data_IF_451958784648
#
_entry.id   IF_451958784648
#
_cell.length_a   1.000
_cell.length_b   1.000
_cell.length_c   1.000
_cell.angle_alpha   90.00
_cell.angle_beta   90.00
_cell.angle_gamma   90.00
#
_symmetry.space_group_name_H-M   'P 1'
#
loop_
_entity.id
_entity.type
_entity.pdbx_description
1 polymer ?
#
# COMPACT_ATOMS: atom_id res chain seq x y z
N UNK A 1 14.13 20.09 18.27
CA UNK A 1 15.19 20.62 18.84
C UNK A 1 14.40 21.17 20.08
N UNK A 2 14.48 21.00 21.63
CA UNK A 2 13.63 21.76 22.65
C UNK A 2 14.08 23.00 23.07
N UNK A 3 12.95 23.94 22.71
CA UNK A 3 13.61 25.59 23.13
C UNK A 3 12.31 26.04 24.65
N UNK A 4 12.72 26.64 25.79
CA UNK A 4 12.46 27.19 26.86
C UNK A 4 12.28 28.42 26.80
N UNK A 5 11.23 29.29 27.38
CA UNK A 5 11.20 30.24 26.99
C UNK A 5 11.97 31.17 28.51
N UNK A 6 12.74 32.26 27.90
CA UNK A 6 13.17 32.84 28.79
C UNK A 6 12.89 33.92 29.69
N UNK A 7 12.49 33.67 30.77
CA UNK A 7 11.24 34.46 31.61
C UNK A 7 12.43 35.26 32.42
N UNK A 8 13.49 35.26 32.81
CA UNK A 8 14.57 35.81 33.33
C UNK A 8 15.38 36.74 32.71
N UNK A 9 15.05 36.95 31.20
CA UNK A 9 15.83 37.99 30.77
C UNK A 9 15.64 39.44 30.74
N UNK A 10 16.37 40.02 32.16
CA UNK A 10 16.02 40.84 32.11
C UNK A 10 17.21 42.11 31.56
N UNK A 11 17.20 41.58 30.08
CA UNK A 11 17.91 42.72 29.01
C UNK A 11 17.01 43.43 28.32
N UNK A 12 16.32 44.33 29.03
CA UNK A 12 15.42 45.50 28.97
C UNK A 12 15.23 46.02 27.43
N UNK A 13 16.25 45.65 26.77
CA UNK A 13 16.44 45.99 25.50
C UNK A 13 15.03 46.45 24.64
N UNK A 14 14.63 45.39 24.38
CA UNK A 14 13.77 45.08 23.91
C UNK A 14 12.00 44.13 24.47
N UNK A 15 11.19 44.45 24.92
CA UNK A 15 10.28 43.37 25.69
C UNK A 15 9.67 42.16 25.47
N UNK A 16 10.45 41.32 24.13
CA UNK A 16 10.38 40.31 23.55
C UNK A 16 11.25 39.00 24.24
N UNK A 17 10.77 38.01 23.92
CA UNK A 17 10.58 36.66 24.61
C UNK A 17 11.77 36.08 23.71
N UNK A 18 12.79 35.81 24.14
CA UNK A 18 13.61 34.74 23.60
C UNK A 18 13.60 33.80 23.76
N UNK A 19 13.72 32.88 23.41
CA UNK A 19 13.30 30.90 23.53
C UNK A 19 15.32 30.58 23.32
N UNK A 20 15.68 29.71 24.05
CA UNK A 20 16.45 29.29 23.97
C UNK A 20 16.47 27.69 23.97
N UNK A 21 17.66 26.81 23.26
CA UNK A 21 17.68 25.50 23.13
C UNK A 21 18.04 24.84 24.83
N UNK A 22 17.58 24.17 24.93
CA UNK A 22 17.64 23.28 26.15
C UNK A 22 19.41 22.66 25.96
N UNK A 23 19.63 22.71 27.32
CA UNK A 23 21.67 22.23 27.21
C UNK A 23 21.81 20.90 26.54
N UNK A 24 20.98 20.45 26.16
CA UNK A 24 20.94 18.77 25.57
C UNK A 24 21.52 19.37 24.30
N UNK A 25 20.79 20.26 23.50
CA UNK A 25 21.38 20.92 21.97
C UNK A 25 22.99 21.36 21.63
N UNK A 26 23.25 20.37 21.13
CA UNK A 26 24.54 20.36 20.32
C UNK A 26 24.65 21.58 19.66
N UNK A 27 24.09 22.81 19.88
CA UNK A 27 24.43 24.62 19.53
C UNK A 27 23.42 24.69 20.05
N UNK A 28 24.11 26.35 21.21
CA UNK A 28 23.24 27.34 20.92
C UNK A 28 22.83 28.29 19.97
N UNK A 29 21.09 27.84 20.02
CA UNK A 29 20.29 28.24 19.27
C UNK A 29 19.03 29.17 19.62
N UNK A 30 18.53 29.91 19.01
CA UNK A 30 17.75 30.76 19.51
C UNK A 30 16.64 31.06 18.58
N UNK A 31 15.17 31.21 18.83
CA UNK A 31 14.31 31.43 18.26
C UNK A 31 13.72 33.08 18.88
N UNK A 32 13.83 33.88 17.68
CA UNK A 32 13.45 35.68 17.98
C UNK A 32 12.82 36.13 16.75
N UNK A 33 12.20 37.45 17.04
CA UNK A 33 11.70 38.07 15.47
C UNK A 33 12.34 39.17 15.32
N UNK A 34 12.61 38.84 13.74
CA UNK A 34 13.58 40.18 13.02
C UNK A 34 12.11 40.80 12.51
N UNK A 35 12.35 42.33 13.29
CA UNK A 35 10.76 43.54 12.78
C UNK A 35 11.42 44.11 11.24
N UNK A 36 13.04 44.10 10.62
CA UNK A 36 13.06 44.20 9.47
C UNK A 36 12.08 43.22 8.17
N UNK A 37 12.38 42.36 8.41
CA UNK A 37 11.68 41.28 7.41
C UNK A 37 10.44 40.80 8.10
N UNK A 38 9.73 41.57 9.14
CA UNK A 38 8.21 40.48 9.60
C UNK A 38 8.72 39.01 9.79
N UNK A 39 9.26 38.53 10.54
CA UNK A 39 9.78 36.43 10.08
C UNK A 39 10.29 36.54 11.42
N UNK A 40 10.05 35.04 12.16
CA UNK A 40 10.78 34.54 13.44
C UNK A 40 11.73 34.19 12.79
N UNK A 41 12.72 34.08 13.40
CA UNK A 41 14.28 33.40 12.92
C UNK A 41 14.51 32.60 13.87
N UNK A 42 14.72 31.73 13.61
CA UNK A 42 16.02 30.33 14.21
C UNK A 42 17.14 30.61 14.05
N UNK A 43 17.94 30.78 14.53
CA UNK A 43 19.36 30.98 14.26
C UNK A 43 20.89 30.48 15.43
N UNK A 44 22.04 30.45 14.76
CA UNK A 44 22.91 29.73 15.87
C UNK A 44 23.49 31.02 16.34
N UNK A 45 23.93 31.08 17.70
CA UNK A 45 25.34 31.55 18.42
C UNK A 45 24.33 32.82 18.79
N UNK A 46 24.97 33.77 20.01
CA UNK A 46 24.76 34.74 20.83
C UNK A 46 24.54 36.06 19.89
N UNK A 47 23.83 36.23 19.13
CA UNK A 47 23.58 37.72 18.28
C UNK A 47 22.42 38.00 18.78
N UNK A 48 22.64 39.14 19.21
CA UNK A 48 21.79 39.76 19.73
C UNK A 48 20.65 40.32 18.79
N UNK A 49 21.11 40.44 17.58
CA UNK A 49 19.64 40.77 16.90
C UNK A 49 19.82 39.65 15.90
N UNK A 50 18.22 39.24 15.76
CA UNK A 50 17.77 38.55 15.22
C UNK A 50 17.67 38.66 13.17
N UNK A 51 17.87 39.96 13.02
CA UNK A 51 17.94 40.47 11.92
C UNK A 51 18.93 40.35 11.02
N UNK A 52 20.35 40.43 11.55
CA UNK A 52 21.85 40.33 11.36
C UNK A 52 21.77 38.47 11.22
N UNK A 53 20.76 37.52 11.94
CA UNK A 53 21.29 36.60 11.80
C UNK A 53 20.73 35.84 10.44
N UNK A 54 19.28 36.93 9.92
CA UNK A 54 18.73 36.27 8.98
C UNK A 54 19.49 37.09 7.64
N UNK A 55 20.31 37.87 7.34
CA UNK A 55 21.18 38.55 6.96
C UNK A 55 23.05 37.61 6.44
N UNK A 56 22.85 36.43 7.67
CA UNK A 56 24.05 35.69 7.55
C UNK A 56 23.68 34.18 7.42
N UNK A 57 24.15 33.49 6.32
CA UNK A 57 23.45 32.35 5.95
C UNK A 57 24.27 31.35 6.97
N UNK A 58 25.90 31.83 7.56
CA UNK A 58 26.45 30.66 8.90
C UNK A 58 25.50 30.90 9.87
N UNK A 59 24.65 32.14 10.51
CA UNK A 59 23.98 31.65 11.74
C UNK A 59 22.30 31.35 11.13
N UNK A 60 21.90 31.64 10.21
CA UNK A 60 20.55 31.46 9.69
C UNK A 60 20.26 29.77 9.93
N UNK A 61 19.58 29.31 10.19
CA UNK A 61 18.78 27.77 10.48
C UNK A 61 18.16 27.74 9.60
N UNK A 62 16.72 28.68 10.09
CA UNK A 62 15.03 28.47 9.33
C UNK A 62 14.39 29.96 10.00
N UNK A 63 13.73 30.52 9.01
CA UNK A 63 12.38 31.54 8.98
C UNK A 63 11.32 31.17 9.15
N UNK A 64 10.39 31.89 9.76
CA UNK A 64 8.79 31.15 9.18
C UNK A 64 8.40 32.60 8.11
N UNK A 65 6.98 32.31 7.25
CA UNK A 65 6.71 32.75 6.89
C UNK A 65 6.83 34.41 7.46
N UNK A 66 6.10 35.31 6.63
CA UNK A 66 6.54 36.84 7.26
C UNK A 66 4.67 36.98 7.96
N UNK A 67 5.42 37.64 8.94
CA UNK A 67 3.91 37.88 10.32
C UNK A 67 4.30 39.02 10.83
N UNK A 68 2.36 40.11 10.94
CA UNK A 68 3.00 41.04 11.69
C UNK A 68 3.27 40.98 13.71
N UNK A 69 2.54 39.09 13.62
CA UNK A 69 2.33 39.37 15.23
C UNK A 69 3.73 39.28 15.69
N UNK A 70 3.77 39.72 17.04
CA UNK A 70 5.00 39.34 17.48
C UNK A 70 4.03 37.98 18.92
N UNK A 71 4.00 37.36 18.81
CA UNK A 71 3.21 36.28 18.84
C UNK A 71 3.92 35.07 18.31
N UNK A 72 4.76 33.94 18.75
CA UNK A 72 5.10 33.33 18.12
C UNK A 72 4.35 32.26 17.86
N UNK A 73 3.02 31.88 18.20
CA UNK A 73 1.81 30.99 18.46
C UNK A 73 1.29 31.20 17.06
N UNK A 74 1.40 32.50 16.51
CA UNK A 74 0.81 32.66 15.18
C UNK A 74 1.50 31.66 13.76
N UNK A 75 2.99 31.54 14.28
CA UNK A 75 3.89 30.86 13.25
C UNK A 75 3.95 28.99 13.24
N UNK A 76 3.19 28.59 14.26
CA UNK A 76 2.71 27.42 14.54
C UNK A 76 2.35 26.78 13.38
N UNK A 77 1.35 27.50 12.74
CA UNK A 77 0.47 27.09 11.67
C UNK A 77 0.99 27.47 10.63
N UNK A 78 2.13 28.73 10.47
CA UNK A 78 3.21 29.14 9.70
C UNK A 78 4.22 27.70 8.58
N UNK A 79 4.32 28.78 7.53
CA UNK A 79 5.46 27.49 7.00
C UNK A 79 6.32 28.16 7.23
N UNK A 80 7.74 27.42 7.32
CA UNK A 80 8.78 27.83 7.82
C UNK A 80 9.41 27.52 6.48
N UNK A 81 10.75 28.02 6.34
CA UNK A 81 11.94 28.22 5.48
C UNK A 81 13.04 27.41 5.90
N UNK A 82 14.15 26.76 5.79
CA UNK A 82 15.83 26.63 5.72
C UNK A 82 16.30 27.98 5.24
N UNK A 83 17.36 28.03 5.40
CA UNK A 83 18.73 28.81 5.03
C UNK A 83 18.46 29.32 3.75
N UNK A 84 18.99 27.91 2.77
CA UNK A 84 18.44 27.27 1.59
C UNK A 84 17.22 27.69 1.09
N UNK A 85 15.98 28.19 1.75
CA UNK A 85 14.74 28.31 1.09
C UNK A 85 13.85 26.90 1.28
N UNK A 86 14.19 25.64 1.70
CA UNK A 86 13.62 24.88 1.94
C UNK A 86 12.74 24.43 2.22
N UNK A 87 11.29 24.55 2.20
CA UNK A 87 10.57 24.60 2.87
C UNK A 87 10.57 23.42 4.37
N UNK A 88 10.29 23.66 5.00
CA UNK A 88 10.07 23.04 6.45
C UNK A 88 9.05 23.05 7.73
N UNK A 89 9.13 21.02 7.73
CA UNK A 89 7.86 21.57 8.74
C UNK A 89 8.46 21.79 10.47
N UNK A 90 8.12 22.57 10.80
CA UNK A 90 8.14 22.98 12.36
C UNK A 90 7.12 22.38 13.52
N UNK A 91 7.23 21.33 14.29
CA UNK A 91 6.50 21.04 14.90
C UNK A 91 6.48 21.98 16.81
N UNK A 92 5.39 22.85 17.43
CA UNK A 92 5.56 23.15 18.42
C UNK A 92 4.96 22.76 19.75
N UNK A 93 5.72 22.06 20.58
CA UNK A 93 4.69 20.99 21.65
C UNK A 93 4.70 22.15 22.88
N UNK A 94 3.15 22.37 23.43
CA UNK A 94 3.20 23.16 24.89
C UNK A 94 3.16 21.64 25.97
N UNK A 95 3.70 22.18 26.90
CA UNK A 95 3.66 21.04 28.30
C UNK A 95 2.84 22.01 29.19
N UNK A 96 1.81 21.08 29.45
CA UNK A 96 0.57 21.51 30.78
C UNK A 96 1.27 22.00 32.08
N UNK A 97 2.47 22.94 31.62
CA UNK A 97 3.71 23.40 32.57
C UNK A 97 4.03 22.61 33.66
N UNK A 98 4.29 20.94 32.69
CA UNK A 98 5.18 20.25 33.77
C UNK A 98 6.58 19.88 33.24
N UNK A 99 7.27 20.92 33.16
CA UNK A 99 8.68 21.21 32.72
C UNK A 99 9.59 19.74 32.76
N UNK A 100 9.43 19.06 33.32
CA UNK A 100 9.96 17.87 33.99
C UNK A 100 9.82 16.52 32.68
N UNK A 101 8.55 16.73 32.24
CA UNK A 101 8.25 15.91 31.29
C UNK A 101 8.85 16.31 29.91
N UNK A 102 9.07 17.05 29.46
CA UNK A 102 9.77 17.80 28.20
C UNK A 102 10.98 17.30 28.11
N UNK A 103 11.75 17.55 28.92
CA UNK A 103 13.48 17.50 29.02
C UNK A 103 13.65 16.09 28.93
N UNK A 104 12.89 15.05 29.51
CA UNK A 104 13.06 13.38 28.98
C UNK A 104 12.61 13.29 27.93
N UNK A 105 12.42 13.84 26.97
CA UNK A 105 12.15 13.82 25.08
C UNK A 105 12.86 14.41 24.32
N UNK A 106 13.16 15.69 25.02
CA UNK A 106 13.94 16.47 24.35
C UNK A 106 15.12 15.55 22.86
N UNK A 107 15.58 14.38 23.25
CA UNK A 107 16.21 13.68 22.20
C UNK A 107 15.19 13.15 21.14
N UNK A 108 13.88 12.85 21.54
CA UNK A 108 13.10 12.11 20.69
C UNK A 108 12.60 13.55 19.50
N UNK A 109 12.09 13.06 18.49
CA UNK A 109 11.99 13.46 17.48
C UNK A 109 10.74 12.56 16.39
N UNK A 110 9.79 13.86 15.98
CA UNK A 110 8.67 12.46 15.14
C UNK A 110 9.51 12.88 13.82
N UNK A 111 9.19 11.55 13.29
CA UNK A 111 9.89 10.57 12.07
C UNK A 111 11.32 10.35 11.91
N UNK A 112 12.37 10.39 12.95
CA UNK A 112 13.23 9.81 13.45
C UNK A 112 13.65 8.83 13.43
N UNK A 113 12.77 7.48 12.92
CA UNK A 113 12.84 6.20 13.14
C UNK A 113 13.04 5.27 14.49
N UNK A 114 12.39 6.00 15.43
CA UNK A 114 12.67 4.99 16.47
C UNK A 114 11.23 5.89 17.19
N UNK A 115 10.12 4.55 17.78
CA UNK A 115 9.04 4.36 18.42
C UNK A 115 8.75 5.83 19.58
N UNK A 116 8.78 6.66 19.57
CA UNK A 116 9.04 7.56 21.26
C UNK A 116 7.26 7.59 21.69
N UNK A 117 7.62 6.88 22.49
CA UNK A 117 6.17 6.97 23.45
C UNK A 117 5.19 8.30 23.79
N UNK A 118 6.05 9.15 23.53
CA UNK A 118 5.76 10.61 23.75
C UNK A 118 4.98 11.26 22.79
N UNK A 119 5.48 10.91 21.59
CA UNK A 119 4.66 11.22 20.25
C UNK A 119 4.02 9.98 19.41
N UNK A 120 4.03 8.92 20.34
CA UNK A 120 3.10 7.71 20.01
C UNK A 120 1.87 8.14 20.16
N UNK A 121 0.82 9.40 19.87
CA UNK A 121 -0.67 9.66 20.03
C UNK A 121 -0.56 10.01 18.35
N UNK A 122 -2.38 9.70 18.67
CA UNK A 122 -2.68 10.12 17.15
C UNK A 122 -2.64 11.54 16.39
N UNK A 123 -2.62 12.73 17.81
CA UNK A 123 -2.37 14.16 17.16
C UNK A 123 -0.77 14.44 16.51
N UNK A 124 -0.36 13.40 16.62
CA UNK A 124 1.56 13.77 16.02
C UNK A 124 1.92 12.54 14.95
N UNK A 125 0.72 12.16 14.51
CA UNK A 125 0.62 10.84 13.42
C UNK A 125 1.77 9.90 14.25
N UNK A 126 1.10 9.24 15.51
CA UNK A 126 2.05 8.07 15.98
C UNK A 126 3.70 8.12 15.22
N UNK A 127 4.42 9.49 16.22
CA UNK A 127 5.27 9.57 15.95
C UNK A 127 6.10 10.02 14.58
N UNK A 128 5.04 10.64 13.68
CA UNK A 128 5.65 10.65 12.57
C UNK A 128 5.35 9.44 11.45
N UNK A 129 4.66 8.60 11.63
CA UNK A 129 4.83 7.22 11.38
C UNK A 129 5.68 6.39 11.85
N UNK A 130 6.52 6.81 12.75
CA UNK A 130 8.01 5.56 13.04
C UNK A 130 7.48 4.56 13.89
N UNK A 131 6.22 4.59 14.58
CA UNK A 131 5.82 3.75 15.73
C UNK A 131 4.78 3.00 14.71
N UNK A 132 5.01 2.77 13.04
CA UNK A 132 4.53 1.20 12.31
C UNK A 132 5.06 0.44 12.12
N UNK A 133 4.44 -0.51 12.17
CA UNK A 133 5.30 -1.85 11.37
C UNK A 133 6.15 -2.07 10.15
N UNK A 134 5.15 -1.08 9.21
CA UNK A 134 5.86 -1.23 8.01
C UNK A 134 7.38 0.24 7.88
N UNK A 135 7.23 1.20 8.82
CA UNK A 135 8.46 2.07 8.37
C UNK A 135 9.55 1.98 9.89
N UNK A 136 8.76 1.19 10.79
CA UNK A 136 10.14 1.52 12.12
C UNK A 136 11.20 0.19 11.30
N UNK A 137 12.45 0.53 11.87
CA UNK A 137 13.22 0.11 11.24
C UNK A 137 14.05 -0.62 12.65
N UNK A 138 13.53 -0.43 13.86
CA UNK A 138 14.15 -0.75 14.68
C UNK A 138 13.89 -2.63 15.08
N UNK A 139 14.95 -3.03 16.05
CA UNK A 139 14.12 -4.45 16.20
C UNK A 139 13.33 -4.47 17.64
N UNK A 140 12.87 -3.84 18.06
CA UNK A 140 12.48 -3.70 18.84
C UNK A 140 10.97 -3.10 18.58
N UNK A 141 10.68 -2.37 17.25
CA UNK A 141 9.34 -1.65 16.85
C UNK A 141 7.99 -3.02 16.89
N UNK A 142 7.36 -2.07 17.77
CA UNK A 142 5.73 -2.89 18.14
C UNK A 142 5.71 -4.36 18.70
N UNK A 143 7.12 -4.58 19.39
CA UNK A 143 7.37 -5.57 20.45
C UNK A 143 6.04 -5.45 21.09
N UNK A 144 5.39 -6.54 21.67
CA UNK A 144 4.02 -6.62 22.29
C UNK A 144 3.10 -5.41 22.19
N UNK A 145 3.26 -4.77 21.27
CA UNK A 145 1.89 -3.18 20.89
C UNK A 145 0.69 -3.63 20.50
N UNK A 146 0.11 -5.35 20.33
CA UNK A 146 -0.31 -5.56 20.33
C UNK A 146 -1.15 -6.38 21.23
N UNK A 147 -2.27 -5.64 21.93
CA UNK A 147 -2.92 -6.01 23.05
C UNK A 147 -4.13 -7.24 23.32
N UNK A 148 -5.04 -6.35 21.70
CA UNK A 148 -6.21 -7.50 21.63
C UNK A 148 -5.87 -7.60 19.61
N UNK A 149 -5.88 -8.49 19.46
CA UNK A 149 -5.38 -9.40 18.07
C UNK A 149 -7.07 -10.17 17.97
N UNK A 150 -7.58 -9.87 17.09
CA UNK A 150 -8.70 -10.00 16.20
C UNK A 150 -9.76 -10.00 17.65
N UNK A 151 -9.68 -9.03 18.37
CA UNK A 151 -10.72 -9.13 19.65
C UNK A 151 -10.52 -9.76 20.63
N UNK A 152 -9.84 -10.50 20.76
CA UNK A 152 -8.99 -11.36 21.79
C UNK A 152 -8.12 -10.81 22.50
N UNK A 153 -8.21 -10.69 23.79
CA UNK A 153 -7.51 -9.92 25.00
C UNK A 153 -6.24 -10.97 25.43
N UNK A 154 -6.53 -12.35 25.37
CA UNK A 154 -5.71 -13.27 25.51
C UNK A 154 -4.25 -13.36 24.91
N UNK A 155 -4.59 -12.97 23.67
CA UNK A 155 -3.17 -12.67 21.97
C UNK A 155 -2.48 -11.21 22.08
N UNK A 156 -1.72 -11.66 23.01
CA UNK A 156 -0.48 -10.60 22.67
C UNK A 156 0.58 -10.84 21.25
N UNK A 157 0.70 -9.77 20.76
CA UNK A 157 1.48 -9.95 19.45
C UNK A 157 2.08 -9.11 19.34
N UNK A 158 3.37 -8.90 18.55
CA UNK A 158 3.89 -7.85 17.95
C UNK A 158 3.35 -7.41 16.74
N UNK A 159 3.41 -5.96 17.16
CA UNK A 159 2.27 -4.84 16.14
C UNK A 159 2.28 -3.53 16.98
N UNK A 160 1.43 -3.03 16.17
CA UNK A 160 0.85 -1.65 16.58
C UNK A 160 -0.91 -1.10 16.25
N UNK A 161 -1.29 -1.36 17.65
CA UNK A 161 -3.14 -1.56 17.57
C UNK A 161 -3.97 -0.57 16.86
N UNK A 162 -2.96 1.05 16.97
CA UNK A 162 -3.51 2.02 16.18
C UNK A 162 -2.85 2.95 15.53
N UNK A 163 -1.35 2.22 15.10
CA UNK A 163 -0.83 2.87 14.02
C UNK A 163 -1.28 3.65 12.96
N UNK A 164 -1.66 4.54 12.67
CA UNK A 164 -2.22 5.12 11.49
C UNK A 164 -0.82 6.12 10.98
N UNK A 165 -0.13 5.69 9.86
CA UNK A 165 1.33 6.66 9.10
C UNK A 165 0.45 6.71 7.71
N UNK A 166 0.15 7.99 7.60
CA UNK A 166 -0.49 8.86 5.93
C UNK A 166 -0.19 8.12 4.66
N UNK A 167 0.68 7.71 4.80
CA UNK A 167 1.80 6.63 3.63
C UNK A 167 1.37 5.37 3.57
N UNK A 168 0.84 4.93 4.90
CA UNK A 168 0.27 3.15 4.95
C UNK A 168 -1.03 3.09 4.67
N UNK A 169 -1.92 2.21 3.88
CA UNK A 169 -3.00 1.54 3.67
C UNK A 169 -3.53 0.63 4.51
N UNK A 170 -4.53 0.53 4.90
CA UNK A 170 -5.30 -1.17 5.55
C UNK A 170 -5.16 -2.08 4.51
N UNK A 171 -4.96 -3.26 5.32
CA UNK A 171 -5.02 -4.47 5.21
C UNK A 171 -5.82 -5.11 5.72
N UNK A 172 -6.82 -5.86 5.56
CA UNK A 172 -7.82 -6.72 6.46
C UNK A 172 -7.57 -8.08 6.50
N UNK A 173 -6.96 -8.52 7.71
CA UNK A 173 -7.42 -10.39 7.35
C UNK A 173 -8.51 -10.26 8.23
N UNK A 174 -9.33 -11.55 7.53
CA UNK A 174 -10.52 -11.62 8.81
C UNK A 174 -10.65 -13.63 8.57
N UNK A 175 -10.90 -14.03 9.61
CA UNK A 175 -10.71 -15.60 9.65
C UNK A 175 -11.98 -16.26 9.66
N UNK A 176 -12.37 -16.66 8.79
CA UNK A 176 -13.46 -17.14 8.15
C UNK A 176 -13.84 -18.12 8.72
N UNK A 177 -12.79 -19.12 9.40
CA UNK A 177 -13.03 -20.92 9.89
C UNK A 177 -12.13 -20.75 10.90
N UNK A 178 -12.13 -21.25 12.34
CA UNK A 178 -11.36 -22.59 12.45
C UNK A 178 -11.46 -23.82 12.84
N UNK A 179 -11.07 -24.26 12.42
CA UNK A 179 -11.51 -26.00 12.80
C UNK A 179 -10.36 -26.55 13.37
N UNK A 180 -10.62 -27.56 13.87
CA UNK A 180 -9.75 -28.66 14.71
C UNK A 180 -9.01 -29.52 13.52
N UNK A 181 -7.96 -30.11 13.69
CA UNK A 181 -7.77 -31.14 12.82
C UNK A 181 -8.31 -32.35 13.39
N UNK A 182 -9.00 -32.36 14.37
CA UNK A 182 -9.67 -33.45 14.96
C UNK A 182 -11.10 -33.65 14.17
N UNK A 183 -11.76 -32.61 13.69
CA UNK A 183 -12.88 -31.99 13.05
C UNK A 183 -13.05 -33.49 11.59
N UNK A 184 -14.97 -34.55 11.98
CA UNK A 184 -14.85 -35.39 10.94
C UNK A 184 -14.57 -34.84 9.90
N UNK A 185 -14.22 -33.70 9.30
CA UNK A 185 -13.92 -33.27 8.13
C UNK A 185 -13.09 -33.43 7.18
N UNK A 186 -11.86 -33.22 8.18
CA UNK A 186 -10.76 -33.64 7.83
C UNK A 186 -10.23 -35.32 8.13
N UNK A 187 -10.95 -35.67 9.25
CA UNK A 187 -10.01 -37.28 9.79
C UNK A 187 -11.09 -38.09 8.61
N UNK A 188 -11.71 -37.86 7.65
CA UNK A 188 -12.35 -39.06 6.82
C UNK A 188 -13.61 -39.56 7.76
N UNK A 189 -14.01 -39.55 8.92
CA UNK A 189 -14.73 -40.03 9.43
C UNK A 189 -15.98 -39.91 9.18
N UNK A 190 -16.35 -38.59 8.38
CA UNK A 190 -17.84 -38.65 8.38
C UNK A 190 -18.35 -39.92 6.79
N UNK A 191 -17.69 -40.41 6.54
CA UNK A 191 -17.76 -41.78 5.52
C UNK A 191 -18.02 -43.02 6.15
N UNK A 192 -17.84 -43.20 7.33
CA UNK A 192 -18.13 -44.35 8.19
C UNK A 192 -19.66 -44.13 8.43
N UNK A 193 -20.67 -45.07 7.71
CA UNK A 193 -21.76 -45.25 8.47
C UNK A 193 -21.80 -45.97 9.78
N UNK A 194 -22.80 -45.97 10.25
CA UNK A 194 -22.89 -46.90 12.30
C UNK A 194 -22.95 -47.89 11.66
N UNK A 195 -23.31 -48.94 11.05
CA UNK A 195 -23.32 -49.69 10.32
C UNK A 195 -21.71 -50.73 10.98
N UNK A 196 -20.83 -49.87 10.34
CA UNK A 196 -19.50 -50.51 9.89
C UNK A 196 -18.10 -49.74 11.82
N UNK A 197 -19.26 -50.24 12.88
CA UNK A 197 -18.55 -49.36 13.76
C UNK A 197 -16.80 -50.01 14.28
N UNK A 198 -17.05 -51.20 13.86
CA UNK A 198 -15.58 -52.18 13.54
C UNK A 198 -14.72 -51.58 12.84
N UNK A 199 -14.58 -51.14 11.76
CA UNK A 199 -13.31 -50.54 11.11
C UNK A 199 -12.92 -49.34 11.88
N UNK A 200 -12.72 -49.19 13.24
CA UNK A 200 -11.93 -48.06 13.48
C UNK A 200 -10.61 -48.07 12.94
N UNK A 201 -9.97 -46.67 12.65
CA UNK A 201 -8.68 -47.00 12.06
C UNK A 201 -7.83 -47.34 13.29
N UNK A 202 -7.03 -48.97 12.76
CA UNK A 202 -6.47 -50.07 13.42
C UNK A 202 -5.57 -49.15 15.03
N UNK A 203 -5.74 -49.46 16.08
CA UNK A 203 -5.40 -49.63 17.28
C UNK A 203 -5.44 -49.00 18.35
N UNK A 204 -6.75 -48.19 18.21
CA UNK A 204 -7.07 -47.04 19.36
C UNK A 204 -8.01 -48.63 20.34
N UNK A 205 -7.83 -48.37 21.60
CA UNK A 205 -8.70 -48.92 22.73
C UNK A 205 -9.78 -47.83 22.84
N UNK A 206 -10.52 -48.25 23.39
CA UNK A 206 -12.22 -47.54 23.31
C UNK A 206 -11.55 -45.87 24.12
N UNK A 207 -11.25 -46.50 25.44
CA UNK A 207 -10.22 -45.38 26.42
C UNK A 207 -9.08 -44.00 25.71
N UNK A 208 -8.47 -44.78 24.88
CA UNK A 208 -7.56 -43.68 24.39
C UNK A 208 -8.13 -42.64 23.43
N UNK A 209 -9.33 -43.15 22.61
CA UNK A 209 -9.92 -42.07 21.61
C UNK A 209 -10.30 -40.76 21.82
N UNK A 210 -10.92 -40.96 23.76
CA UNK A 210 -12.00 -39.84 24.58
C UNK A 210 -10.64 -39.14 25.13
N UNK A 211 -9.71 -40.01 26.04
CA UNK A 211 -8.24 -39.02 25.66
C UNK A 211 -8.36 -38.13 24.85
N UNK A 212 -8.05 -38.92 23.63
CA UNK A 212 -7.30 -38.00 22.55
C UNK A 212 -8.52 -36.80 22.62
N UNK A 213 -9.30 -37.19 22.49
CA UNK A 213 -10.03 -35.70 21.68
C UNK A 213 -10.36 -34.79 22.73
N UNK A 214 -10.33 -35.04 24.52
CA UNK A 214 -10.10 -34.14 25.20
C UNK A 214 -9.15 -32.98 24.90
N UNK A 215 -7.93 -33.90 24.38
CA UNK A 215 -6.64 -32.93 24.41
C UNK A 215 -6.89 -31.56 23.47
N UNK A 216 -6.62 -30.25 24.41
CA UNK A 216 -7.24 -28.80 23.40
C UNK A 216 -6.58 -28.58 22.20
N UNK A 217 -6.45 -28.41 21.24
CA UNK A 217 -5.65 -28.04 19.92
C UNK A 217 -4.92 -26.81 19.82
N UNK A 218 -3.32 -26.74 19.64
CA UNK A 218 -2.04 -25.92 19.49
C UNK A 218 -2.57 -24.53 19.09
N UNK A 219 -2.58 -23.95 19.77
CA UNK A 219 -2.17 -22.21 18.66
C UNK A 219 -1.44 -22.72 17.80
N UNK A 220 -1.81 -22.59 16.14
CA UNK A 220 -0.98 -22.23 15.77
C UNK A 220 -0.52 -20.69 15.43
N UNK A 221 1.03 -20.75 14.86
CA UNK A 221 1.45 -19.15 14.75
C UNK A 221 1.49 -18.39 13.74
N UNK A 222 0.92 -17.64 13.56
CA UNK A 222 0.22 -16.49 12.26
C UNK A 222 1.68 -15.45 12.39
N UNK A 223 1.83 -15.21 11.47
CA UNK A 223 3.11 -14.17 11.53
C UNK A 223 2.78 -13.52 9.82
N UNK A 224 2.44 -12.08 10.11
CA UNK A 224 2.63 -11.54 8.41
C UNK A 224 3.96 -10.49 8.19
N UNK A 225 4.26 -11.16 7.13
CA UNK A 225 5.83 -10.03 7.00
C UNK A 225 4.99 -9.06 5.52
N UNK A 226 5.62 -7.91 5.38
CA UNK A 226 5.49 -6.97 4.27
C UNK A 226 6.80 -6.27 3.78
N UNK A 227 7.14 -6.48 2.50
CA UNK A 227 8.46 -5.97 2.53
C UNK A 227 9.66 -6.21 3.33
N UNK A 228 9.31 -7.36 4.00
CA UNK A 228 10.75 -7.68 4.64
C UNK A 228 10.82 -7.41 5.89
N UNK A 229 9.48 -6.83 6.64
CA UNK A 229 9.47 -6.71 7.57
C UNK A 229 8.05 -7.33 8.87
N UNK A 230 8.25 -7.87 9.85
CA UNK A 230 7.33 -8.31 10.55
C UNK A 230 6.32 -7.17 10.74
N UNK A 231 5.10 -7.46 10.23
CA UNK A 231 4.06 -6.61 10.47
C UNK A 231 3.03 -6.97 11.71
N UNK A 232 2.64 -8.28 11.70
CA UNK A 232 2.16 -8.96 12.83
C UNK A 232 2.36 -10.43 13.18
N UNK A 233 2.78 -10.52 14.67
CA UNK A 233 2.47 -11.70 14.77
C UNK A 233 1.35 -12.50 16.07
N UNK A 234 1.13 -13.85 15.99
CA UNK A 234 0.22 -13.65 16.89
C UNK A 234 0.15 -15.45 17.07
N UNK A 235 -0.56 -15.47 17.76
CA UNK A 235 -1.25 -17.29 18.00
C UNK A 235 -2.89 -17.59 17.91
N UNK A 236 -3.85 -18.13 17.05
CA UNK A 236 -4.95 -17.85 16.81
C UNK A 236 -5.23 -19.14 17.75
N UNK A 237 -6.46 -18.34 18.10
CA UNK A 237 -7.40 -19.15 18.90
C UNK A 237 -8.61 -19.37 18.53
N UNK A 238 -9.37 -20.65 18.55
CA UNK A 238 -10.96 -20.47 18.18
C UNK A 238 -12.09 -19.82 19.06
N UNK A 239 -11.57 -18.85 19.25
CA UNK A 239 -12.72 -17.55 20.15
C UNK A 239 -12.62 -16.66 18.94
N UNK A 240 -11.30 -16.54 18.14
CA UNK A 240 -11.14 -15.30 17.12
C UNK A 240 -11.48 -15.83 15.88
N UNK A 241 -12.65 -16.84 15.46
CA UNK A 241 -13.48 -17.31 14.38
C UNK A 241 -14.39 -15.62 14.04
N UNK A 242 -14.85 -16.12 12.51
CA UNK A 242 -15.33 -14.61 12.25
C UNK A 242 -14.93 -13.39 12.76
N UNK A 243 -13.44 -13.04 12.86
CA UNK A 243 -13.13 -12.00 13.71
C UNK A 243 -11.95 -11.47 12.33
N UNK A 244 -11.66 -10.09 12.72
CA UNK A 244 -11.33 -9.16 11.47
C UNK A 244 -10.32 -8.10 12.21
N UNK A 245 -9.04 -8.59 11.83
CA UNK A 245 -7.70 -7.55 11.95
C UNK A 245 -7.16 -6.35 10.88
N UNK A 246 -7.65 -5.52 10.88
CA UNK A 246 -6.50 -4.06 10.21
C UNK A 246 -5.39 -4.10 10.54
N UNK A 247 -4.69 -3.77 9.73
CA UNK A 247 -3.23 -3.34 9.82
C UNK A 247 -2.30 -2.41 8.63
N UNK A 248 -1.63 -1.46 9.02
CA UNK A 248 -1.54 -0.45 8.22
C UNK A 248 0.05 -0.90 7.26
N UNK A 249 0.11 -1.32 6.01
CA UNK A 249 0.82 -1.59 5.22
C UNK A 249 1.48 -0.44 4.28
N UNK A 250 2.49 -0.41 3.73
CA UNK A 250 2.78 0.35 2.34
C UNK A 250 2.67 0.02 1.45
N UNK A 251 1.98 1.50 0.56
CA UNK A 251 1.15 1.30 -0.59
C UNK A 251 2.50 0.22 -1.71
N UNK A 252 1.28 -0.61 -2.37
CA UNK A 252 2.58 -1.41 -2.93
C UNK A 252 3.24 -2.60 -2.26
N UNK A 253 3.00 -2.60 -0.82
CA UNK A 253 3.35 -3.79 -0.34
C UNK A 253 3.70 -5.26 -0.68
N UNK A 254 4.60 -5.77 -1.13
CA UNK A 254 4.69 -7.35 -1.04
C UNK A 254 4.60 -7.73 0.30
N UNK A 255 3.62 -9.07 0.12
CA UNK A 255 3.43 -9.52 1.66
C UNK A 255 3.44 -11.07 1.30
N UNK A 256 4.12 -11.67 2.56
CA UNK A 256 4.10 -13.26 3.25
C UNK A 256 3.41 -13.37 4.57
N UNK A 257 2.33 -14.26 4.66
CA UNK A 257 1.70 -14.27 5.57
C UNK A 257 2.03 -16.31 5.68
N UNK A 258 2.37 -16.35 7.25
CA UNK A 258 2.31 -17.37 7.41
C UNK A 258 1.68 -17.64 8.66
N UNK A 259 1.45 -19.13 8.32
CA UNK A 259 0.01 -20.08 9.39
C UNK A 259 0.85 -21.04 10.15
N UNK A 260 2.08 -21.35 10.89
CA UNK A 260 2.76 -22.28 11.42
C UNK A 260 2.13 -23.48 12.42
N UNK A 261 1.46 -24.67 12.20
CA UNK A 261 1.02 -25.65 12.71
C UNK A 261 2.67 -26.16 13.35
N UNK A 262 2.38 -26.05 14.63
CA UNK A 262 3.99 -26.23 14.98
C UNK A 262 4.06 -27.97 15.07
N UNK A 263 3.88 -28.68 14.80
CA UNK A 263 3.70 -30.46 14.62
C UNK A 263 4.20 -30.31 13.06
N UNK A 264 5.69 -30.62 13.32
CA UNK A 264 6.63 -30.68 11.77
C UNK A 264 6.05 -32.17 10.83
N UNK A 265 5.51 -32.84 12.03
CA UNK A 265 4.64 -34.05 11.34
C UNK A 265 3.45 -34.39 11.72
N UNK A 266 2.46 -34.53 10.84
CA UNK A 266 0.68 -34.44 11.18
C UNK A 266 0.43 -36.09 11.10
N UNK A 267 1.29 -36.88 12.22
CA UNK A 267 0.66 -37.48 12.12
C UNK A 267 -0.78 -37.20 12.95
N UNK A 268 -1.78 -37.64 12.65
CA UNK A 268 -3.36 -37.51 13.08
C UNK A 268 -3.52 -37.75 14.10
N UNK A 269 -2.67 -38.95 14.18
CA UNK A 269 -2.87 -40.28 15.32
C UNK A 269 -2.21 -39.90 16.64
N UNK A 270 -0.80 -39.85 16.40
CA UNK A 270 0.14 -39.25 17.73
C UNK A 270 0.35 -37.86 18.37
N UNK A 271 0.15 -37.17 17.21
CA UNK A 271 0.71 -35.38 17.36
C UNK A 271 -0.63 -34.91 18.33
N UNK A 272 -0.35 -33.90 18.85
CA UNK A 272 -1.36 -33.16 19.30
C UNK A 272 -2.60 -32.13 18.20
N UNK A 273 -3.71 -31.99 18.50
CA UNK A 273 -4.31 -31.21 17.36
C UNK A 273 -4.02 -29.73 17.26
N UNK A 274 -4.29 -29.55 15.77
CA UNK A 274 -3.82 -28.40 15.97
C UNK A 274 -4.95 -27.25 15.14
N UNK A 275 -5.76 -26.05 15.43
CA UNK A 275 -5.82 -25.59 14.79
C UNK A 275 -5.86 -25.77 12.76
N UNK A 276 -7.05 -25.43 12.09
CA UNK A 276 -6.67 -25.04 10.72
C UNK A 276 -7.44 -23.72 10.53
N UNK A 277 -6.82 -22.98 10.17
CA UNK A 277 -7.34 -21.54 9.73
C UNK A 277 -7.80 -21.19 8.24
N UNK A 278 -9.16 -21.47 8.10
CA UNK A 278 -9.50 -20.30 6.80
C UNK A 278 -9.64 -18.70 7.12
N UNK A 279 -8.74 -18.27 6.07
CA UNK A 279 -8.91 -16.57 6.24
C UNK A 279 -8.72 -15.75 4.91
N UNK A 280 -9.38 -15.16 5.05
CA UNK A 280 -9.73 -13.58 3.80
C UNK A 280 -8.40 -12.90 3.79
N UNK A 281 -7.92 -12.12 2.94
CA UNK A 281 -7.23 -10.97 3.03
C UNK A 281 -7.81 -10.40 2.04
N UNK A 282 -8.75 -8.82 2.47
CA UNK A 282 -8.91 -7.76 1.94
C UNK A 282 -8.18 -6.13 2.27
N UNK A 283 -8.16 -5.58 0.64
CA UNK A 283 -7.78 -4.66 0.76
C UNK A 283 -9.27 -3.27 1.41
N UNK A 284 -9.11 -2.46 1.92
CA UNK A 284 -9.60 -1.61 2.18
C UNK A 284 -9.81 0.05 1.39
N UNK A 285 -11.06 0.22 1.12
CA UNK A 285 -11.24 1.54 0.35
C UNK A 285 -10.27 2.47 1.02
N UNK A 286 -10.52 3.67 0.15
CA UNK A 286 -9.99 5.28 0.29
C UNK A 286 -10.36 5.32 1.76
N UNK A 287 -11.58 5.41 1.63
CA UNK A 287 -12.55 6.23 2.34
C UNK A 287 -12.78 5.54 3.50
N UNK A 288 -12.33 4.20 4.18
CA UNK A 288 -12.62 3.40 4.65
C UNK A 288 -14.02 2.69 4.83
N UNK A 289 -14.77 3.11 3.59
CA UNK A 289 -15.78 2.92 3.02
C UNK A 289 -15.46 1.03 3.45
N UNK A 290 -16.61 0.40 4.36
CA UNK A 290 -16.41 -1.23 4.26
C UNK A 290 -17.21 -1.25 3.38
N UNK A 291 -17.75 -1.13 2.57
CA UNK A 291 -18.64 -1.56 1.23
C UNK A 291 -17.58 -1.59 -0.07
N UNK A 292 -16.40 -1.03 0.06
CA UNK A 292 -15.23 -1.21 -1.13
C UNK A 292 -14.25 -1.90 -0.88
N UNK A 293 -14.72 -2.85 -0.26
CA UNK A 293 -13.71 -4.55 -0.09
C UNK A 293 -13.17 -5.01 -0.90
N UNK A 294 -12.16 -5.17 -1.94
CA UNK A 294 -11.77 -5.81 -2.44
C UNK A 294 -10.79 -7.33 -1.74
N UNK A 295 -11.60 -8.24 -2.24
CA UNK A 295 -10.90 -9.39 -1.67
C UNK A 295 -9.54 -9.69 -2.56
N UNK A 296 -8.17 -9.81 -1.60
CA UNK A 296 -6.97 -10.03 -1.91
C UNK A 296 -7.04 -11.40 -2.60
N UNK A 297 -6.93 -12.71 -1.60
CA UNK A 297 -7.35 -13.30 -1.82
C UNK A 297 -8.04 -14.42 0.00
N UNK A 298 -8.11 -15.51 -0.71
CA UNK A 298 -8.78 -16.67 0.59
C UNK A 298 -8.34 -17.76 0.42
N UNK A 299 -7.92 -18.42 1.23
CA UNK A 299 -6.69 -19.48 1.61
C UNK A 299 -7.23 -20.00 3.23
N UNK A 300 -7.14 -21.58 2.73
CA UNK A 300 -7.09 -22.29 4.05
C UNK A 300 -5.45 -22.69 4.26
N UNK A 301 -5.09 -22.33 5.55
CA UNK A 301 -4.02 -22.81 6.30
C UNK A 301 -3.77 -24.45 5.86
N UNK A 302 -5.10 -25.34 5.67
CA UNK A 302 -5.24 -26.83 5.25
C UNK A 302 -3.90 -27.12 4.22
N UNK A 303 -4.50 -26.02 3.04
CA UNK A 303 -4.04 -26.22 1.73
C UNK A 303 -2.16 -25.84 1.59
N UNK A 304 -2.27 -24.46 1.92
CA UNK A 304 -0.78 -23.61 2.31
C UNK A 304 -0.69 -23.33 3.73
N UNK A 305 0.38 -23.79 4.10
CA UNK A 305 0.80 -22.73 5.32
C UNK A 305 1.87 -21.49 4.95
N UNK A 306 2.29 -21.25 3.78
CA UNK A 306 2.78 -20.09 3.52
C UNK A 306 2.12 -19.37 2.46
N UNK A 307 1.47 -18.20 2.35
CA UNK A 307 0.79 -17.63 1.36
C UNK A 307 1.66 -16.26 0.79
N UNK A 308 1.80 -15.97 -0.14
CA UNK A 308 2.56 -14.68 -0.53
C UNK A 308 1.77 -13.85 -1.52
N UNK A 309 1.22 -12.57 -1.17
CA UNK A 309 0.31 -11.69 -2.62
C UNK A 309 1.17 -10.41 -2.15
N UNK A 310 0.60 -9.62 -3.15
CA UNK A 310 1.09 -8.11 -3.33
C UNK A 310 0.22 -7.49 -2.77
N UNK A 311 0.00 -6.02 -2.45
CA UNK A 311 -1.04 -5.16 -2.63
C UNK A 311 -1.10 -4.29 -3.81
N UNK A 312 -1.95 -4.07 -4.53
CA UNK A 312 -1.62 -3.33 -5.75
C UNK A 312 -1.98 -1.90 -5.37
N UNK A 313 -1.04 -0.88 -5.61
CA UNK A 313 -0.97 0.50 -5.25
C UNK A 313 -2.59 1.18 -5.29
N UNK A 314 -2.45 2.08 -4.70
CA UNK A 314 -3.60 2.75 -4.38
C UNK A 314 -3.72 3.78 -6.44
N UNK A 315 -2.65 4.28 -6.66
CA UNK A 315 -2.79 4.94 -7.91
C UNK A 315 -3.11 4.04 -8.84
N UNK A 316 -3.12 2.94 -9.01
CA UNK A 316 -3.88 1.36 -9.79
C UNK A 316 -5.78 2.04 -10.04
N UNK A 317 -6.14 1.84 -8.96
CA UNK A 317 -7.35 1.76 -8.81
C UNK A 317 -8.00 3.11 -8.89
N UNK A 318 -7.21 3.85 -8.97
CA UNK A 318 -7.49 5.36 -9.20
C UNK A 318 -7.51 5.76 -11.03
N UNK A 319 -6.52 5.48 -11.19
CA UNK A 319 -6.26 5.63 -13.23
C UNK A 319 -7.37 4.56 -13.48
N UNK A 320 -7.70 3.53 -13.15
CA UNK A 320 -8.54 2.33 -13.63
C UNK A 320 -9.86 2.03 -13.29
N UNK A 321 -10.34 2.73 -11.81
CA UNK A 321 -11.42 2.57 -11.87
C UNK A 321 -12.66 3.63 -13.01
N UNK A 322 -12.45 3.58 -13.70
CA UNK A 322 -13.41 4.31 -14.84
C UNK A 322 -13.67 3.19 -16.00
N UNK A 323 -12.03 2.07 -15.87
CA UNK A 323 -11.87 1.53 -17.25
C UNK A 323 -12.04 0.21 -17.40
N UNK A 324 -12.13 -0.57 -16.32
CA UNK A 324 -11.80 -2.31 -15.47
C UNK A 324 -12.39 -2.35 -14.46
N UNK A 325 -13.34 -3.31 -14.11
CA UNK A 325 -14.12 -3.85 -12.76
C UNK A 325 -12.93 -4.40 -11.46
N UNK A 326 -12.15 -2.99 -11.15
CA UNK A 326 -11.56 -3.15 -10.16
C UNK A 326 -11.99 -4.74 -8.95
N UNK A 327 -12.64 -4.86 -8.81
CA UNK A 327 -13.50 -5.63 -8.11
C UNK A 327 -13.03 -7.14 -8.12
N UNK A 328 -12.66 -7.45 -9.27
CA UNK A 328 -12.01 -8.39 -9.66
C UNK A 328 -10.46 -8.76 -9.45
N UNK A 329 -10.14 -7.65 -9.68
CA UNK A 329 -8.74 -7.60 -9.93
C UNK A 329 -7.89 -8.39 -9.04
N UNK A 330 -7.84 -8.97 -7.96
CA UNK A 330 -7.14 -9.78 -7.34
C UNK A 330 -7.84 -11.52 -7.63
N UNK A 331 -9.08 -11.38 -7.73
CA UNK A 331 -10.07 -12.65 -8.03
C UNK A 331 -9.57 -13.64 -9.35
N UNK A 332 -9.10 -12.74 -10.10
CA UNK A 332 -9.42 -13.39 -11.29
C UNK A 332 -7.81 -13.04 -12.20
N UNK A 333 -6.61 -12.99 -11.43
CA UNK A 333 -5.25 -13.12 -11.92
C UNK A 333 -4.96 -14.06 -12.72
N UNK A 334 -5.22 -13.83 -14.17
CA UNK A 334 -5.25 -14.28 -15.38
C UNK A 334 -6.08 -14.66 -16.09
N UNK A 335 -7.53 -13.96 -15.35
CA UNK A 335 -8.59 -14.66 -16.66
C UNK A 335 -9.17 -12.85 -17.04
N UNK A 336 -9.64 -13.10 -17.80
CA UNK A 336 -9.42 -11.54 -18.77
C UNK A 336 -8.54 -10.79 -19.23
N UNK A 337 -8.79 -10.21 -20.00
CA UNK A 337 -7.58 -9.18 -20.71
C UNK A 337 -7.54 -8.26 -19.78
N UNK A 338 -8.03 -7.43 -19.05
CA UNK A 338 -7.78 -6.29 -18.35
C UNK A 338 -6.76 -6.94 -17.03
N UNK A 339 -7.20 -7.89 -16.63
CA UNK A 339 -6.38 -8.45 -15.34
C UNK A 339 -5.00 -8.71 -15.90
N UNK A 340 -4.38 -9.66 -16.80
CA UNK A 340 -3.56 -9.76 -17.53
C UNK A 340 -2.65 -8.87 -17.71
N UNK A 341 -3.27 -7.52 -18.57
CA UNK A 341 -2.88 -6.43 -18.36
C UNK A 341 -2.34 -5.59 -17.38
N UNK A 342 -2.82 -5.88 -16.25
CA UNK A 342 -2.84 -5.15 -14.82
C UNK A 342 -1.47 -5.96 -14.24
N UNK A 343 -1.62 -7.46 -14.12
CA UNK A 343 -0.77 -8.13 -13.78
C UNK A 343 0.51 -8.28 -14.44
N UNK A 344 0.44 -8.34 -15.77
CA UNK A 344 1.70 -7.54 -16.77
C UNK A 344 2.51 -6.35 -15.86
N UNK A 345 1.63 -5.33 -16.19
CA UNK A 345 2.04 -4.01 -15.53
C UNK A 345 2.41 -3.98 -14.37
N UNK A 346 1.89 -5.10 -12.71
CA UNK A 346 2.48 -5.23 -11.98
C UNK A 346 3.83 -5.61 -11.70
N UNK A 347 4.21 -6.66 -12.35
CA UNK A 347 5.62 -7.08 -12.84
C UNK A 347 6.32 -6.61 -13.16
N UNK A 348 6.42 -5.12 -13.66
CA UNK A 348 7.62 -5.03 -14.87
C UNK A 348 7.81 -4.06 -13.80
N UNK A 349 9.54 -4.58 -13.79
CA UNK A 349 10.32 -3.49 -12.90
C UNK A 349 11.49 -2.68 -13.23
N UNK A 350 11.19 -2.05 -14.98
CA UNK A 350 11.90 -0.94 -15.52
C UNK A 350 11.38 0.41 -14.50
N UNK A 351 9.87 0.71 -14.00
CA UNK A 351 9.18 1.58 -13.43
C UNK A 351 8.68 2.47 -14.44
N UNK A 352 8.34 1.98 -15.68
CA UNK A 352 8.27 2.34 -16.67
C UNK A 352 6.67 1.79 -16.98
N UNK A 353 5.75 1.32 -16.06
CA UNK A 353 4.55 0.66 -16.04
C UNK A 353 4.03 1.33 -14.04
N UNK A 354 4.75 2.38 -14.02
CA UNK A 354 3.91 2.43 -12.54
C UNK A 354 2.85 3.70 -12.97
N UNK A 355 1.82 3.57 -12.46
CA UNK A 355 0.85 4.52 -12.04
C UNK A 355 0.74 5.33 -12.01
N UNK A 356 1.68 6.18 -11.69
CA UNK A 356 2.38 7.69 -11.65
C UNK A 356 2.84 7.87 -12.79
N UNK A 357 3.23 7.16 -14.12
CA UNK A 357 4.00 7.88 -15.22
C UNK A 357 2.87 8.11 -15.85
N UNK A 358 2.90 9.53 -16.21
CA UNK A 358 2.54 10.35 -17.51
C UNK A 358 1.42 9.21 -18.67
N UNK A 359 1.97 8.20 -19.08
CA UNK A 359 1.70 7.26 -20.10
C UNK A 359 1.03 6.17 -19.47
N UNK A 360 1.09 6.20 -18.70
CA UNK A 360 0.48 4.55 -17.80
C UNK A 360 -0.75 4.35 -18.33
N UNK A 361 -2.06 4.87 -18.72
CA UNK A 361 -3.13 4.55 -19.46
C UNK A 361 -2.93 4.23 -20.80
N UNK A 362 -1.64 4.76 -21.25
CA UNK A 362 -1.50 4.02 -22.98
C UNK A 362 -0.92 2.76 -22.93
N UNK A 363 -0.35 2.66 -22.00
CA UNK A 363 0.71 1.70 -21.52
C UNK A 363 -0.07 0.58 -21.25
N UNK A 364 -1.10 0.35 -20.46
CA UNK A 364 -2.33 -0.56 -20.04
C UNK A 364 -2.80 -0.50 -20.98
N UNK A 365 -3.66 0.24 -21.88
CA UNK A 365 -4.40 0.33 -23.10
C UNK A 365 -3.95 -0.98 -24.11
N UNK A 366 -2.50 -0.48 -24.41
CA UNK A 366 -1.82 -0.98 -25.46
C UNK A 366 -1.26 -2.82 -24.80
N UNK A 367 -1.46 -3.06 -23.56
CA UNK A 367 -1.49 -4.32 -23.54
C UNK A 367 -2.65 -5.00 -22.96
N UNK A 368 -3.48 -4.19 -22.67
CA UNK A 368 -5.02 -4.84 -22.74
C UNK A 368 -5.43 -5.65 -23.86
N UNK A 369 -5.01 -4.65 -25.25
CA UNK A 369 -4.87 -5.10 -26.82
C UNK A 369 -4.12 -6.37 -26.98
N UNK A 370 -3.11 -5.55 -26.54
CA UNK A 370 -2.00 -7.17 -26.49
C UNK A 370 -2.76 -8.63 -26.09
N UNK A 371 -3.51 -8.69 -25.04
CA UNK A 371 -4.09 -10.38 -24.25
C UNK A 371 -5.39 -10.18 -24.89
N UNK A 372 -6.18 -9.07 -25.54
CA UNK A 372 -7.54 -9.49 -26.19
C UNK A 372 -7.75 -9.90 -27.64
N UNK A 373 -6.29 -9.78 -27.92
CA UNK A 373 -5.82 -9.69 -29.68
C UNK A 373 -5.04 -11.27 -29.73
N UNK A 374 -5.14 -12.02 -28.87
CA UNK A 374 -4.12 -13.22 -28.50
C UNK A 374 -2.88 -13.20 -29.06
N UNK A 375 -2.44 -11.78 -29.19
CA UNK A 375 -0.89 -11.63 -30.45
C UNK A 375 0.25 -12.05 -29.65
N UNK A 376 0.51 -13.33 -30.87
CA UNK A 376 1.67 -14.25 -30.51
C UNK A 376 3.20 -14.03 -30.34
N UNK A 377 3.12 -12.75 -30.70
CA UNK A 377 4.40 -12.35 -31.31
C UNK A 377 5.11 -10.92 -30.10
N UNK A 378 5.81 -10.92 -30.17
CA UNK A 378 6.83 -9.73 -29.43
C UNK A 378 6.25 -8.04 -29.42
N UNK A 379 5.02 -7.94 -29.66
CA UNK A 379 4.44 -6.58 -29.41
C UNK A 379 4.53 -5.64 -27.75
N UNK A 380 5.02 -6.89 -27.17
CA UNK A 380 5.51 -6.14 -25.45
C UNK A 380 6.77 -6.02 -25.36
N UNK A 381 7.10 -4.91 -24.78
CA UNK A 381 8.85 -4.97 -24.42
C UNK A 381 8.58 -4.47 -23.01
N UNK A 382 9.40 -4.45 -21.85
CA UNK A 382 9.64 -3.83 -21.16
C UNK A 382 9.97 -2.65 -21.09
N UNK A 383 10.52 -2.27 -21.94
CA UNK A 383 10.72 -0.84 -22.18
C UNK A 383 9.81 0.51 -22.73
N UNK A 384 10.01 1.62 -22.75
CA UNK A 384 8.94 2.49 -22.96
C UNK A 384 8.35 2.27 -24.08
N UNK A 385 6.77 2.65 -24.03
CA UNK A 385 5.63 2.20 -25.08
C UNK A 385 6.14 2.92 -26.65
N UNK A 386 6.85 3.96 -26.72
CA UNK A 386 7.12 4.33 -27.88
C UNK A 386 8.37 4.16 -28.37
N UNK A 387 9.20 2.89 -27.42
CA UNK A 387 10.17 1.94 -28.56
C UNK A 387 9.86 0.85 -29.05
N UNK A 388 8.27 0.00 -28.99
CA UNK A 388 7.56 -0.79 -28.98
C UNK A 388 7.95 -1.58 -30.75
N UNK A 389 7.88 -1.95 -31.37
CA UNK A 389 8.59 -2.52 -32.73
C UNK A 389 7.36 -2.13 -33.90
N UNK A 390 6.04 -2.04 -33.13
CA UNK A 390 4.64 -1.43 -33.48
C UNK A 390 3.85 -0.58 -33.30
N UNK A 391 4.69 0.30 -32.54
CA UNK A 391 4.52 1.62 -32.06
C UNK A 391 4.71 3.14 -32.70
N UNK A 392 3.93 3.60 -32.55
CA UNK A 392 4.88 5.26 -33.12
C UNK A 392 4.30 5.98 -32.44
N UNK A 393 4.86 7.29 -31.66
CA UNK A 393 4.55 7.86 -30.86
C UNK A 393 4.77 9.66 -31.67
N UNK A 394 3.98 10.12 -31.30
CA UNK A 394 3.50 11.73 -31.67
C UNK A 394 3.83 12.39 -30.54
N UNK A 395 4.58 13.31 -30.01
CA UNK A 395 4.84 14.16 -29.04
C UNK A 395 4.94 13.44 -27.87
N UNK A 396 5.59 12.12 -28.01
CA UNK A 396 5.69 11.23 -26.56
C UNK A 396 4.53 10.60 -26.48
N UNK A 397 3.29 11.15 -27.08
CA UNK A 397 2.12 9.75 -26.89
C UNK A 397 1.82 9.04 -27.75
N UNK A 398 1.45 7.39 -27.96
CA UNK A 398 0.93 6.68 -28.81
C UNK A 398 -0.37 7.24 -30.00
N UNK A 399 0.20 7.18 -31.43
CA UNK A 399 -0.18 7.98 -32.62
C UNK A 399 -0.87 6.91 -33.27
N UNK A 400 0.39 6.06 -33.60
CA UNK A 400 -0.34 4.73 -34.72
C UNK A 400 0.27 3.16 -34.12
N UNK A 401 -0.21 2.33 -34.55
CA UNK A 401 -0.33 0.71 -33.93
C UNK A 401 -0.37 0.02 -35.63
N UNK A 402 0.72 -0.76 -35.75
CA UNK A 402 1.19 -1.51 -36.69
C UNK A 402 0.90 -2.78 -36.42
N UNK A 403 -0.13 -3.81 -36.59
CA UNK A 403 0.13 -4.99 -36.56
C UNK A 403 0.44 -6.05 -37.54
N UNK A 404 1.61 -6.01 -38.15
CA UNK A 404 1.71 -6.84 -39.41
C UNK A 404 2.23 -8.22 -38.91
N UNK A 405 1.57 -9.00 -39.62
CA UNK A 405 2.41 -10.74 -39.06
C UNK A 405 1.94 -10.78 -37.72
N UNK A 406 1.49 -10.30 -36.76
CA UNK A 406 1.49 -10.32 -35.20
C UNK A 406 0.43 -11.45 -35.20
N UNK A 407 -0.14 -12.37 -35.91
CA UNK A 407 -1.08 -14.15 -35.72
C UNK A 407 -2.32 -13.26 -34.75
N UNK A 408 -2.82 -11.74 -35.33
CA UNK A 408 -3.94 -11.05 -34.36
C UNK A 408 -5.51 -11.95 -34.34
N UNK A 409 -5.88 -12.68 -33.42
CA UNK A 409 -6.91 -13.26 -33.24
C UNK A 409 -7.40 -12.75 -32.27
N UNK A 410 -8.83 -12.45 -32.06
CA UNK A 410 -9.58 -12.01 -30.94
C UNK A 410 -10.14 -10.43 -30.80
N UNK A 411 -10.55 -10.09 -30.26
CA UNK A 411 -11.42 -8.64 -30.15
C UNK A 411 -10.56 -7.81 -30.39
N UNK A 412 -10.85 -6.37 -30.48
CA UNK A 412 -10.28 -5.29 -30.30
C UNK A 412 -11.38 -4.39 -28.71
N UNK A 413 -10.48 -4.12 -27.95
CA UNK A 413 -11.00 -3.75 -26.20
C UNK A 413 -11.28 -2.50 -27.06
N UNK A 414 -12.03 -1.98 -25.90
CA UNK A 414 -12.61 -0.46 -25.58
C UNK A 414 -11.84 0.42 -25.17
N UNK A 415 -10.82 -0.52 -24.17
CA UNK A 415 -9.81 0.10 -23.86
C UNK A 415 -9.06 1.31 -24.78
N UNK A 416 -9.01 0.55 -26.00
CA UNK A 416 -8.25 1.69 -27.06
C UNK A 416 -8.64 2.75 -27.26
N UNK A 417 -9.42 3.51 -26.33
CA UNK A 417 -10.19 4.44 -26.88
C UNK A 417 -9.32 5.26 -25.69
N UNK A 418 -8.23 5.02 -24.63
CA UNK A 418 -7.86 5.86 -24.05
C UNK A 418 -6.56 6.00 -24.16
N UNK A 419 -5.97 5.55 -25.76
CA UNK A 419 -5.42 6.54 -26.69
C UNK A 419 -5.61 7.82 -27.26
N UNK A 420 -5.31 8.82 -26.22
CA UNK A 420 -6.24 10.11 -26.71
C UNK A 420 -5.51 9.99 -27.92
N UNK A 421 -4.43 10.26 -28.36
CA UNK A 421 -3.75 10.87 -29.30
C UNK A 421 -3.65 9.74 -30.47
N UNK A 422 -4.41 8.82 -30.75
CA UNK A 422 -4.67 7.37 -31.72
C UNK A 422 -5.16 8.12 -33.34
N UNK A 423 -4.01 8.09 -33.99
CA UNK A 423 -4.50 8.41 -35.29
C UNK A 423 -4.89 7.39 -36.25
N UNK A 424 -3.39 6.26 -36.24
CA UNK A 424 -3.68 5.37 -36.96
C UNK A 424 -3.66 3.78 -36.56
N UNK A 425 -4.50 3.29 -36.99
CA UNK A 425 -4.80 2.03 -36.26
C UNK A 425 -4.41 0.31 -37.65
N UNK A 426 -3.38 -0.43 -37.83
CA UNK A 426 -3.17 -0.70 -39.21
C UNK A 426 -3.00 -2.56 -38.73
N UNK A 427 -3.91 -3.18 -39.25
CA UNK A 427 -3.67 -4.75 -38.83
C UNK A 427 -3.54 -5.20 -40.01
N UNK A 428 -2.66 -6.06 -40.38
CA UNK A 428 -1.82 -7.21 -41.60
C UNK A 428 -1.86 -8.24 -41.61
N UNK A 429 -3.05 -8.92 -41.10
CA UNK A 429 -2.98 -10.27 -40.95
C UNK A 429 -4.73 -10.61 -40.60
N UNK A 430 -5.24 -11.20 -41.70
CA UNK A 430 -6.84 -11.28 -40.75
C UNK A 430 -7.38 -12.80 -41.54
N UNK A 431 -6.79 -14.03 -41.08
CA UNK A 431 -7.39 -15.08 -41.50
C UNK A 431 -8.26 -15.56 -40.80
N UNK A 432 -7.99 -14.49 -39.38
CA UNK A 432 -9.55 -14.61 -38.41
C UNK A 432 -9.40 -13.34 -38.33
N UNK A 433 -11.11 -13.01 -38.39
CA UNK A 433 -12.19 -11.55 -38.37
C UNK A 433 -12.06 -11.36 -36.90
N UNK A 434 -11.42 -10.09 -36.20
CA UNK A 434 -11.88 -9.71 -34.78
C UNK A 434 -13.30 -8.75 -34.63
N UNK A 435 -13.85 -9.52 -33.34
CA UNK A 435 -15.35 -8.80 -33.39
C UNK A 435 -14.78 -7.31 -32.86
N UNK A 436 -15.53 -6.29 -33.43
CA UNK A 436 -15.06 -5.07 -32.77
C UNK A 436 -16.33 -3.99 -31.93
N UNK A 437 -15.66 -3.74 -30.85
CA UNK A 437 -16.56 -2.95 -29.54
C UNK A 437 -16.95 -2.04 -30.14
N UNK A 438 -18.60 -1.70 -30.16
CA UNK A 438 -19.29 -0.14 -30.98
C UNK A 438 -18.58 0.85 -30.42
N UNK A 439 -17.80 0.41 -29.35
CA UNK A 439 -17.50 2.12 -28.55
C UNK A 439 -16.23 2.02 -28.31
N UNK A 440 -15.60 1.36 -29.04
CA UNK A 440 -14.02 1.37 -29.73
C UNK A 440 -13.45 2.68 -30.20
N UNK A 441 -14.16 2.91 -31.40
CA UNK A 441 -14.24 3.94 -32.66
C UNK A 441 -14.90 5.18 -32.35
N UNK A 442 -14.87 5.82 -31.38
CA UNK A 442 -15.97 6.99 -31.42
C UNK A 442 -14.99 8.73 -31.74
N UNK A 443 -13.68 8.47 -31.50
CA UNK A 443 -12.84 9.54 -31.35
C UNK A 443 -11.74 8.99 -32.29
N UNK A 444 -11.39 10.43 -33.28
CA UNK A 444 -10.31 10.55 -33.13
C UNK A 444 -9.30 9.55 -34.59
N UNK A 445 -9.62 8.07 -34.82
CA UNK A 445 -8.92 7.83 -35.98
C UNK A 445 -9.03 7.92 -37.03
N UNK A 446 -7.69 8.87 -37.88
CA UNK A 446 -8.09 9.32 -38.80
C UNK A 446 -7.40 7.86 -40.17
N UNK A 447 -6.88 7.15 -40.01
CA UNK A 447 -7.12 5.67 -40.85
C UNK A 447 -6.93 4.62 -39.86
N UNK A 448 -7.71 3.70 -40.58
CA UNK A 448 -8.24 2.75 -40.40
C UNK A 448 -7.82 1.86 -41.54
N UNK A 449 -7.28 0.53 -41.31
CA UNK A 449 -6.87 0.02 -42.55
C UNK A 449 -6.52 -1.61 -41.50
N UNK A 450 -8.07 -1.97 -41.46
CA UNK A 450 -8.30 -3.66 -41.57
C UNK A 450 -8.74 -4.37 -42.29
N UNK A 451 -8.56 -5.12 -42.78
CA UNK A 451 -8.70 -6.18 -43.86
C UNK A 451 -9.67 -7.19 -43.52
N UNK A 452 -10.81 -6.92 -44.67
CA UNK A 452 -11.64 -7.82 -44.42
C UNK A 452 -13.09 -7.99 -43.01
N UNK A 453 -13.44 -6.66 -42.45
CA UNK A 453 -14.68 -6.71 -41.19
C UNK A 453 -15.75 -7.10 -42.05
N UNK A 454 -16.39 -8.09 -41.03
CA UNK A 454 -18.05 -7.77 -40.95
C UNK A 454 -18.51 -6.82 -39.89
N UNK A 455 -18.84 -5.37 -40.23
CA UNK A 455 -19.67 -4.50 -39.24
C UNK A 455 -20.84 -4.98 -39.12
N UNK A 456 -21.59 -5.82 -37.99
CA UNK A 456 -22.61 -5.75 -37.91
C UNK A 456 -23.96 -4.73 -37.82
N UNK A 457 -23.19 -3.32 -37.90
CA UNK A 457 -24.29 -1.85 -38.02
C UNK A 457 -23.25 -0.98 -38.50
N UNK A 458 -23.88 0.01 -39.29
CA UNK A 458 -23.26 1.57 -40.06
C UNK A 458 -22.67 2.30 -38.45
N UNK A 459 -21.35 2.35 -38.47
CA UNK A 459 -20.35 3.28 -38.44
C UNK A 459 -20.66 4.65 -38.83
N UNK A 460 -20.92 5.67 -38.38
CA UNK A 460 -21.10 6.97 -38.67
C UNK A 460 -19.42 8.46 -38.89
N UNK A 461 -19.32 8.26 -40.15
CA UNK A 461 -18.60 9.68 -40.40
C UNK A 461 -16.82 9.24 -40.41
N UNK A 462 -16.64 9.75 -41.66
CA UNK A 462 -14.84 10.28 -42.10
C UNK A 462 -14.02 9.10 -42.17
N UNK A 463 -13.83 7.59 -41.48
CA UNK A 463 -13.34 6.50 -42.47
C UNK A 463 -12.52 6.32 -43.42
N UNK A 464 -11.49 6.61 -44.10
CA UNK A 464 -10.96 6.05 -45.49
C UNK A 464 -11.07 4.70 -45.92
N UNK A 465 -11.61 4.20 -46.28
CA UNK A 465 -11.69 2.14 -46.16
C UNK A 465 -10.14 2.43 -47.10
N UNK A 466 -9.29 2.17 -47.46
CA UNK A 466 -8.69 1.54 -48.46
C UNK A 466 -8.98 -0.16 -48.92
N UNK A 467 -9.97 -0.30 -49.20
CA UNK A 467 -10.23 -2.38 -49.85
C UNK A 467 -9.40 -2.23 -50.79
N UNK A 468 -7.85 -2.75 -49.87
CA UNK A 468 -7.10 -3.79 -50.79
C UNK A 468 -7.76 -4.52 -51.74
N UNK A 469 -7.75 -4.05 -53.03
CA UNK A 469 -8.76 -5.15 -54.32
C UNK A 469 -7.93 -6.38 -53.71
N UNK A 470 -8.40 -7.77 -54.77
CA UNK A 470 -7.89 -8.72 -54.49
C UNK A 470 -6.38 -9.03 -55.21
#
# INVERSE_FOLDING_TARGET
>A
GCFFMNRNSNTIHFSRRTYHSHDSGTSNSFIAYCRQDRQWILHRGSSSDPCDAASNSELLLARSSKTDTFDISTSFDGSWFSASNTPLNLYFFDSDGNETKIEEHCDSFLGDGNCDPFFNEHGYGFDGGDCCAASCSQTTCGRGGLTSVFGSLTASGDGFENCVDPTMYPLTIHLNGIASSRDPKFTGFEKYDDADRDARPWGFDEGRFEDWMEVPPVNPYFALDCNGKNVMTAYIEGSMVNKSQTIMVQDGATCTLVIRNTTTDIDVFTDAPIWLVDYSLFRQGVNGDVDARVEISSISSFVVETASFSRISECYFRQLQNHTDLNSIYADSGKGNSNKAIDWLLTDATGHSECEDSNFLERYALINMYFAMDASTGFLSEEEQCTWPSISCSAGNVAKIQLREAGVGGDIPSELSLLSSLEGLQMMSCDQIPSVAETAVENQLIDLDVCKFRFSRQINKKCKYHLAGP
#
